data_IF_261368366600
#
_entry.id   IF_261368366600
#
_cell.length_a   1.000
_cell.length_b   1.000
_cell.length_c   1.000
_cell.angle_alpha   90.00
_cell.angle_beta   90.00
_cell.angle_gamma   90.00
#
_symmetry.space_group_name_H-M   'P 1'
#
loop_
_entity.id
_entity.type
_entity.pdbx_description
1 polymer ?
#
# COMPACT_ATOMS: atom_id res chain seq x y z
N UNK A 1 1.32 19.78 2.43
CA UNK A 1 1.09 19.66 0.69
C UNK A 1 -0.37 18.77 0.78
N UNK A 2 -1.42 18.63 0.24
CA UNK A 2 -2.82 18.02 -0.39
C UNK A 2 -1.94 16.57 -1.41
N UNK A 3 -1.63 15.35 -1.41
CA UNK A 3 -1.24 14.92 -2.62
C UNK A 3 -1.80 13.89 -2.90
N UNK A 4 -2.38 14.16 -4.17
CA UNK A 4 -3.06 13.19 -5.04
C UNK A 4 -2.56 11.69 -5.14
N UNK A 5 -1.50 11.49 -5.11
CA UNK A 5 -0.86 10.14 -5.02
C UNK A 5 0.50 9.84 -4.02
N UNK A 6 0.03 8.81 -3.08
CA UNK A 6 1.28 8.15 -2.43
C UNK A 6 2.06 6.95 -2.89
N UNK A 7 3.22 7.60 -2.90
CA UNK A 7 3.99 6.16 -3.61
C UNK A 7 4.65 5.45 -2.23
N UNK A 8 4.67 3.89 -2.19
CA UNK A 8 4.73 3.59 -0.70
C UNK A 8 5.77 1.81 -0.82
N UNK A 9 7.37 2.02 -1.34
CA UNK A 9 7.81 1.02 -1.60
C UNK A 9 8.23 -0.07 -0.35
N UNK A 10 7.94 -0.94 -0.16
CA UNK A 10 7.84 -1.68 0.92
C UNK A 10 8.28 -0.73 2.60
N UNK A 11 6.98 0.11 2.45
CA UNK A 11 7.15 0.82 3.38
C UNK A 11 6.58 0.53 5.21
N UNK A 12 6.41 -1.10 4.79
CA UNK A 12 6.23 -1.73 6.30
C UNK A 12 6.96 -2.72 6.78
N UNK A 13 8.13 -3.06 6.06
CA UNK A 13 9.03 -4.15 5.74
C UNK A 13 9.55 -4.42 6.95
N UNK A 14 9.99 -3.55 7.92
CA UNK A 14 11.10 -3.49 8.96
C UNK A 14 10.16 -3.39 10.35
N UNK A 15 8.79 -3.51 10.17
CA UNK A 15 7.86 -3.12 11.55
C UNK A 15 6.97 -4.59 11.89
N UNK A 16 7.00 -4.55 13.59
CA UNK A 16 6.53 -5.48 13.95
C UNK A 16 4.92 -5.02 13.47
N UNK A 17 4.31 -6.33 14.16
CA UNK A 17 2.92 -6.33 13.22
C UNK A 17 1.78 -5.74 13.25
N UNK A 18 1.69 -4.71 14.33
CA UNK A 18 1.01 -4.17 15.27
C UNK A 18 1.49 -2.45 14.68
N UNK A 19 2.62 -2.22 14.53
CA UNK A 19 3.30 -1.01 13.76
C UNK A 19 2.90 -1.17 12.50
N UNK A 20 2.95 -2.25 11.88
CA UNK A 20 2.88 -2.62 10.07
C UNK A 20 1.22 -2.23 9.88
N UNK A 21 0.50 -1.95 10.70
CA UNK A 21 -1.10 -2.29 10.68
C UNK A 21 -1.51 -0.93 10.90
N UNK A 22 -0.57 -0.22 11.88
CA UNK A 22 -1.14 1.31 12.38
C UNK A 22 -0.46 2.30 11.38
N UNK A 23 0.44 1.73 10.59
CA UNK A 23 1.16 2.68 9.49
C UNK A 23 0.10 2.45 8.06
N UNK A 24 -0.67 1.37 8.32
CA UNK A 24 -1.17 1.31 6.98
C UNK A 24 -2.94 1.81 7.41
N UNK A 25 -2.75 2.30 8.40
CA UNK A 25 -4.24 2.98 8.89
C UNK A 25 -3.65 4.23 8.76
N UNK A 26 -3.08 4.82 8.62
CA UNK A 26 -2.50 6.52 8.78
C UNK A 26 -2.40 6.21 7.46
N UNK A 27 -1.90 5.67 5.85
CA UNK A 27 -2.24 5.52 5.31
C UNK A 27 -3.53 5.70 4.07
N UNK A 28 -4.02 5.18 4.92
CA UNK A 28 -5.62 4.61 3.79
C UNK A 28 -6.45 5.76 4.50
N UNK A 29 -6.11 6.46 5.51
CA UNK A 29 -6.66 7.29 6.12
C UNK A 29 -6.29 9.02 5.51
N UNK A 30 -5.22 9.04 5.34
CA UNK A 30 -4.80 10.20 4.03
C UNK A 30 -5.25 10.10 3.03
N UNK A 31 -5.67 9.12 2.45
CA UNK A 31 -5.89 8.43 1.56
C UNK A 31 -7.58 9.08 1.03
N UNK A 32 -7.99 8.88 2.14
CA UNK A 32 -9.76 8.90 1.75
C UNK A 32 -10.51 10.78 2.43
N UNK A 33 -8.95 11.15 3.35
CA UNK A 33 -9.35 12.32 4.17
C UNK A 33 -9.05 13.60 2.81
N UNK A 34 -7.89 13.06 1.93
CA UNK A 34 -7.49 13.76 0.46
C UNK A 34 -7.78 13.44 -0.43
N UNK A 35 -8.76 12.46 -0.74
CA UNK A 35 -9.37 11.96 -2.14
C UNK A 35 -8.16 11.86 -3.31
N UNK A 36 -7.23 10.78 -2.28
CA UNK A 36 -5.75 10.47 -3.00
C UNK A 36 -5.74 9.28 -3.63
N UNK A 37 -5.00 9.08 -3.86
CA UNK A 37 -4.07 7.06 -4.38
C UNK A 37 -3.04 6.46 -3.80
N UNK A 38 -3.45 5.67 -3.12
CA UNK A 38 -2.15 5.11 -2.36
C UNK A 38 -1.43 3.56 -3.53
N UNK A 39 -0.36 3.92 -4.05
CA UNK A 39 0.05 2.59 -4.65
C UNK A 39 1.39 2.00 -3.83
N UNK A 40 1.39 0.70 -3.27
CA UNK A 40 2.31 0.22 -2.60
C UNK A 40 2.61 -0.61 -3.32
N UNK A 41 3.78 -1.05 -3.03
CA UNK A 41 4.81 -2.53 -3.51
C UNK A 41 4.91 -3.13 -2.30
N UNK A 42 4.59 -4.24 -2.16
CA UNK A 42 4.97 -5.38 -0.72
C UNK A 42 5.14 -6.57 -1.01
N UNK A 43 5.96 -7.58 -0.13
CA UNK A 43 6.09 -8.62 -0.41
C UNK A 43 5.16 -9.54 1.13
N UNK A 44 4.53 -8.67 1.64
CA UNK A 44 4.06 -9.08 2.60
C UNK A 44 2.24 -9.71 2.38
N UNK A 45 2.30 -10.87 1.96
CA UNK A 45 0.43 -11.31 1.49
C UNK A 45 -0.74 -10.48 2.38
N UNK A 46 -0.40 -10.86 4.13
CA UNK A 46 -1.39 -10.23 4.91
C UNK A 46 -1.67 -8.94 4.41
N UNK A 47 -1.30 -7.97 3.74
CA UNK A 47 -1.82 -6.79 3.79
C UNK A 47 -2.65 -6.55 2.47
N UNK A 48 -2.20 -7.40 2.01
CA UNK A 48 -2.72 -7.53 0.26
C UNK A 48 -4.19 -7.72 0.41
N UNK A 49 -5.03 -8.08 2.01
CA UNK A 49 -6.46 -8.19 1.92
C UNK A 49 -7.10 -6.71 2.11
N UNK A 50 -5.78 -5.61 2.52
CA UNK A 50 -6.77 -4.23 2.72
C UNK A 50 -6.67 -3.22 1.66
N UNK A 51 -6.29 -3.92 0.39
CA UNK A 51 -5.96 -3.47 -0.83
C UNK A 51 -7.10 -3.33 -1.75
N UNK A 52 -7.64 -2.28 -2.38
CA UNK A 52 -8.67 -2.61 -3.08
C UNK A 52 -8.46 -3.23 -4.16
N UNK A 53 -7.01 -2.76 -4.94
CA UNK A 53 -6.59 -3.60 -6.56
C UNK A 53 -5.13 -4.05 -6.01
N UNK A 54 -5.50 -5.85 -6.34
CA UNK A 54 -4.00 -6.23 -6.28
C UNK A 54 -3.30 -6.51 -7.39
N UNK A 55 -1.98 -5.99 -8.12
CA UNK A 55 -1.89 -6.47 -9.20
C UNK A 55 -0.11 -7.59 -8.98
N UNK A 56 -0.54 -8.42 -9.09
CA UNK A 56 0.71 -9.27 -9.04
C UNK A 56 1.96 -9.04 -10.23
N UNK A 57 2.63 -8.88 -10.03
CA UNK A 57 4.17 -8.63 -10.53
C UNK A 57 4.76 -9.95 -11.70
N UNK A 58 4.06 -11.08 -11.25
CA UNK A 58 4.76 -12.20 -12.13
C UNK A 58 3.93 -11.90 -13.32
N UNK A 59 2.57 -12.16 -12.95
CA UNK A 59 0.96 -12.18 -14.13
C UNK A 59 1.79 -10.82 -15.17
N UNK A 60 1.74 -9.82 -14.23
CA UNK A 60 2.38 -7.94 -14.95
C UNK A 60 3.21 -8.35 -15.94
N UNK A 61 4.56 -8.63 -15.64
CA UNK A 61 5.47 -8.83 -16.59
C UNK A 61 5.55 -10.20 -17.79
N UNK A 62 4.80 -11.32 -17.15
CA UNK A 62 4.43 -11.97 -18.54
C UNK A 62 3.26 -11.27 -19.43
N UNK A 63 2.40 -10.54 -19.20
CA UNK A 63 1.64 -9.54 -20.45
C UNK A 63 2.45 -8.71 -21.01
N UNK A 64 3.72 -7.88 -20.88
CA UNK A 64 4.24 -6.63 -21.13
C UNK A 64 5.36 -7.15 -22.52
#
# INVERSE_FOLDING_TARGET
PQPKLILADEATGNLDPDNKTLILDLLFSAVTDHDATLLAVTHDHELLKRFDRIVDFQEFQNKA
#
